data_IF_014679051147
#
_entry.id   IF_014679051147
#
_cell.length_a   1.000
_cell.length_b   1.000
_cell.length_c   1.000
_cell.angle_alpha   90.00
_cell.angle_beta   90.00
_cell.angle_gamma   90.00
#
_symmetry.space_group_name_H-M   'P 1'
#
loop_
_entity.id
_entity.type
_entity.pdbx_description
1 polymer ?
#
# COMPACT_ATOMS: atom_id res chain seq x y z
N UNK A 1 -20.11 -16.16 7.52
CA UNK A 1 -19.93 -15.10 8.29
C UNK A 1 -18.45 -14.65 8.03
N UNK A 2 -18.34 -13.07 8.03
CA UNK A 2 -16.89 -12.85 7.97
C UNK A 2 -15.69 -12.78 9.94
N UNK A 3 -14.91 -12.67 9.89
CA UNK A 3 -14.29 -12.71 10.93
C UNK A 3 -13.26 -11.39 10.69
N UNK A 4 -13.61 -10.38 11.77
CA UNK A 4 -12.96 -9.35 11.84
C UNK A 4 -11.85 -9.53 13.59
N UNK A 5 -10.53 -9.09 13.03
CA UNK A 5 -9.23 -9.59 13.94
C UNK A 5 -8.47 -8.02 14.80
N UNK A 6 -8.41 -8.04 15.50
CA UNK A 6 -7.84 -6.27 16.04
C UNK A 6 -5.94 -6.35 15.56
N UNK A 7 -5.77 -5.31 15.45
CA UNK A 7 -4.38 -5.05 15.08
C UNK A 7 -3.61 -6.31 16.30
N UNK A 8 -3.50 -6.43 17.37
CA UNK A 8 -2.84 -7.20 18.19
C UNK A 8 -3.22 -8.80 18.39
N UNK A 9 -4.34 -9.54 17.49
CA UNK A 9 -4.64 -10.21 17.13
C UNK A 9 -3.94 -10.95 15.96
N UNK A 10 -3.53 -10.15 14.83
CA UNK A 10 -2.92 -10.24 13.42
C UNK A 10 -1.60 -10.28 13.94
N UNK A 11 -0.96 -9.86 14.55
CA UNK A 11 0.65 -9.55 15.49
C UNK A 11 0.66 -10.96 15.94
N UNK A 12 -0.17 -11.13 17.15
CA UNK A 12 0.32 -12.45 18.10
C UNK A 12 0.06 -13.60 16.91
N UNK A 13 -1.06 -13.48 15.50
CA UNK A 13 -0.63 -14.67 14.63
C UNK A 13 0.37 -14.66 13.31
N UNK A 14 1.21 -13.54 13.58
CA UNK A 14 2.39 -13.33 12.79
C UNK A 14 3.30 -13.93 13.25
N UNK A 15 3.60 -13.10 14.65
CA UNK A 15 4.92 -13.42 15.62
C UNK A 15 5.21 -14.73 15.17
N UNK A 16 4.80 -16.32 15.33
CA UNK A 16 5.44 -17.30 15.30
C UNK A 16 5.51 -17.41 13.53
N UNK A 17 5.27 -17.26 12.93
CA UNK A 17 5.45 -17.20 11.45
C UNK A 17 7.11 -16.10 11.06
N UNK A 18 7.04 -15.33 11.62
CA UNK A 18 8.21 -13.97 11.37
C UNK A 18 9.38 -15.07 12.58
N UNK A 19 9.47 -15.48 13.55
CA UNK A 19 9.81 -16.15 13.96
C UNK A 19 10.72 -17.69 13.13
N UNK A 20 9.99 -18.21 12.33
CA UNK A 20 9.84 -19.27 11.85
C UNK A 20 10.61 -19.57 10.56
N UNK A 21 10.42 -18.09 9.73
CA UNK A 21 10.96 -17.69 8.17
C UNK A 21 11.93 -16.99 8.31
N UNK A 22 12.67 -17.00 7.42
CA UNK A 22 13.57 -16.04 6.85
C UNK A 22 13.05 -14.27 6.70
N UNK A 23 13.79 -13.81 7.19
CA UNK A 23 13.72 -12.21 6.98
C UNK A 23 12.92 -12.05 5.70
N UNK A 24 12.07 -11.12 5.87
CA UNK A 24 11.57 -10.46 4.91
C UNK A 24 10.66 -11.50 3.37
N UNK A 25 10.34 -12.94 4.18
CA UNK A 25 9.48 -14.07 3.45
C UNK A 25 8.11 -13.29 3.32
N UNK A 26 7.38 -12.78 4.59
CA UNK A 26 6.21 -12.50 4.43
C UNK A 26 5.90 -11.23 3.55
N UNK A 27 6.99 -10.34 4.25
CA UNK A 27 6.49 -9.17 3.20
C UNK A 27 6.62 -9.62 2.13
N UNK A 28 7.44 -10.37 1.06
CA UNK A 28 7.33 -10.51 -0.62
C UNK A 28 6.26 -11.03 -0.66
N UNK A 29 5.76 -12.20 0.25
CA UNK A 29 4.36 -12.77 -0.11
C UNK A 29 3.24 -11.45 0.37
N UNK A 30 3.09 -10.87 0.88
CA UNK A 30 2.02 -9.46 1.20
C UNK A 30 2.26 -8.79 -0.11
N UNK A 31 3.48 -8.21 -0.44
CA UNK A 31 3.90 -7.61 -1.85
C UNK A 31 3.36 -8.39 -3.19
N UNK A 32 3.38 -10.07 -3.22
CA UNK A 32 3.31 -10.45 -4.22
C UNK A 32 1.47 -10.44 -4.58
N UNK A 33 0.67 -10.63 -3.25
CA UNK A 33 -0.71 -10.19 -3.47
C UNK A 33 -1.34 -9.29 -3.88
N UNK A 34 -0.31 -8.06 -3.34
CA UNK A 34 -0.73 -6.32 -3.25
C UNK A 34 -0.17 -6.48 -4.71
N UNK A 35 0.80 -6.66 -5.53
CA UNK A 35 0.87 -6.79 -6.73
C UNK A 35 -0.04 -7.15 -7.81
N UNK A 36 -0.63 -8.27 -7.40
CA UNK A 36 -1.76 -9.13 -8.45
C UNK A 36 -3.01 -8.49 -8.09
N UNK A 37 -3.00 -7.63 -6.79
CA UNK A 37 -4.07 -6.91 -6.79
C UNK A 37 -3.83 -5.51 -7.77
N UNK A 38 -2.73 -4.77 -7.43
CA UNK A 38 -2.63 -4.17 -8.23
C UNK A 38 -2.82 -4.12 -9.68
N UNK A 39 -2.19 -4.75 -10.52
CA UNK A 39 -2.16 -5.89 -11.73
C UNK A 39 -3.52 -5.86 -12.36
N UNK A 40 -4.56 -6.10 -11.53
CA UNK A 40 -6.41 -6.58 -11.93
C UNK A 40 -6.92 -5.23 -12.08
N UNK A 41 -6.35 -4.06 -10.85
CA UNK A 41 -7.02 -2.81 -11.09
C UNK A 41 -6.55 -2.37 -12.17
N UNK A 42 -5.54 -2.41 -12.81
CA UNK A 42 -4.62 -1.81 -13.66
C UNK A 42 -5.71 -2.56 -15.00
N UNK A 43 -5.54 -3.52 -15.19
CA UNK A 43 -6.42 -4.68 -16.18
C UNK A 43 -7.74 -4.03 -16.21
N UNK A 44 -8.20 -3.92 -15.10
CA UNK A 44 -10.37 -3.62 -15.18
C UNK A 44 -10.50 -2.11 -16.02
N UNK A 45 -9.42 -1.26 -15.48
CA UNK A 45 -9.11 0.17 -16.39
C UNK A 45 -8.69 0.03 -17.14
N UNK A 46 -7.74 -0.48 -17.88
CA UNK A 46 -6.97 -0.02 -19.09
C UNK A 46 -6.93 -1.07 -19.90
N UNK A 47 -7.29 -2.53 -19.75
CA UNK A 47 -7.02 -3.34 -19.98
C UNK A 47 -5.91 -4.37 -20.22
N UNK A 48 -4.97 -3.65 -19.13
CA UNK A 48 -3.19 -3.94 -19.53
C UNK A 48 -2.89 -4.07 -18.06
N UNK A 49 -1.11 -4.41 -18.32
CA UNK A 49 -0.33 -4.00 -17.31
C UNK A 49 0.59 -3.19 -17.55
N UNK A 50 1.24 -4.12 -18.78
CA UNK A 50 2.73 -3.55 -19.36
C UNK A 50 2.51 -2.70 -20.22
N UNK A 51 3.60 -1.61 -19.64
CA UNK A 51 2.98 0.38 -20.23
C UNK A 51 2.09 1.23 -19.63
N UNK A 52 1.62 0.50 -18.27
CA UNK A 52 0.86 1.53 -17.54
C UNK A 52 1.96 1.94 -16.36
N UNK A 53 1.41 3.35 -16.00
CA UNK A 53 2.35 3.59 -14.79
C UNK A 53 1.60 3.84 -13.35
N UNK A 54 2.92 3.20 -12.62
CA UNK A 54 2.47 3.05 -11.09
C UNK A 54 3.10 3.41 -10.24
N UNK A 55 2.26 4.76 -9.05
CA UNK A 55 3.58 5.67 -7.78
C UNK A 55 3.20 4.52 -6.92
N UNK A 56 4.10 4.64 -6.38
CA UNK A 56 4.20 3.91 -4.72
C UNK A 56 4.58 5.59 -3.89
N UNK A 57 3.77 5.61 -2.72
CA UNK A 57 3.68 7.05 -1.73
C UNK A 57 4.13 5.90 -0.89
N UNK A 58 5.18 5.89 -0.52
CA UNK A 58 5.84 4.85 0.73
C UNK A 58 6.13 5.79 1.88
N UNK A 59 6.06 5.81 3.11
CA UNK A 59 5.69 5.66 4.51
C UNK A 59 7.22 5.06 4.85
N UNK A 60 7.64 5.17 6.18
CA UNK A 60 8.04 4.60 7.36
C UNK A 60 7.43 3.29 7.67
N UNK A 61 8.36 1.93 7.66
CA UNK A 61 7.67 1.04 8.20
C UNK A 61 7.06 -0.12 7.16
N UNK A 62 7.01 -1.51 7.81
CA UNK A 62 6.17 -2.76 6.51
C UNK A 62 5.62 -2.20 5.60
N UNK A 63 4.77 -1.60 6.11
CA UNK A 63 3.65 -1.00 4.13
C UNK A 63 4.10 -0.37 3.67
N UNK A 64 5.10 0.63 3.63
CA UNK A 64 6.28 1.12 2.42
C UNK A 64 7.39 0.01 1.95
N UNK A 65 7.43 -1.04 2.58
CA UNK A 65 8.64 -2.24 2.20
C UNK A 65 7.70 -2.67 1.00
N UNK A 66 6.21 -3.05 1.46
CA UNK A 66 5.34 -4.17 0.84
C UNK A 66 4.89 -3.06 -0.71
N UNK A 67 5.16 -2.26 -0.55
CA UNK A 67 4.55 -1.15 -1.65
C UNK A 67 5.91 -0.80 -2.73
N UNK A 68 6.91 -1.38 -2.11
CA UNK A 68 7.96 -0.52 -2.94
C UNK A 68 8.40 -2.30 -3.21
N UNK A 69 8.02 -3.18 -2.87
CA UNK A 69 8.14 -4.97 -3.37
C UNK A 69 7.21 -4.85 -4.52
N UNK A 70 5.84 -4.44 -4.01
CA UNK A 70 4.99 -4.81 -5.15
C UNK A 70 5.18 -4.08 -6.29
N UNK A 71 5.75 -2.59 -6.58
CA UNK A 71 6.11 -2.07 -7.17
C UNK A 71 7.17 -2.51 -8.32
N UNK A 72 8.76 -3.26 -7.43
CA UNK A 72 9.21 -4.03 -7.92
C UNK A 72 8.74 -5.30 -8.94
N UNK A 73 7.64 -5.84 -8.50
CA UNK A 73 6.88 -6.85 -9.05
C UNK A 73 6.06 -6.42 -10.19
N UNK A 74 5.25 -5.26 -9.86
CA UNK A 74 5.12 -4.71 -11.44
C UNK A 74 5.83 -4.32 -12.01
N UNK A 75 6.91 -3.64 -11.68
CA UNK A 75 8.19 -3.70 -13.16
C UNK A 75 8.69 -4.28 -13.82
N UNK A 76 8.33 -5.69 -13.32
CA UNK A 76 9.26 -7.06 -13.85
C UNK A 76 7.83 -7.64 -14.80
N UNK A 77 6.54 -7.24 -14.55
CA UNK A 77 5.44 -7.52 -15.19
C UNK A 77 5.06 -6.22 -16.53
N UNK A 78 5.98 -5.49 -16.94
CA UNK A 78 6.46 -4.38 -17.84
C UNK A 78 5.64 -3.02 -17.18
N UNK A 79 5.08 -2.46 -16.23
CA UNK A 79 4.85 -1.39 -15.89
C UNK A 79 5.60 -0.56 -15.61
N UNK A 80 5.55 0.63 -16.18
CA UNK A 80 6.57 2.03 -15.30
C UNK A 80 6.29 2.22 -13.74
N UNK A 81 7.56 1.67 -13.13
CA UNK A 81 6.46 2.20 -12.05
C UNK A 81 7.90 3.12 -10.77
N UNK A 82 7.44 4.24 -10.19
CA UNK A 82 7.76 5.31 -9.74
C UNK A 82 7.62 5.61 -7.93
N UNK A 83 8.22 6.21 -7.43
CA UNK A 83 7.94 6.23 -5.72
C UNK A 83 8.22 7.77 -5.23
N UNK A 84 7.03 7.94 -4.48
CA UNK A 84 8.05 9.32 -3.49
C UNK A 84 7.72 9.00 -2.04
N UNK A 85 9.00 9.14 -1.92
CA UNK A 85 9.23 8.84 -0.51
C UNK A 85 8.95 9.62 0.52
N UNK A 86 8.24 9.46 1.65
CA UNK A 86 7.56 10.81 2.68
C UNK A 86 8.97 10.57 3.72
N UNK A 87 9.72 9.72 3.89
CA UNK A 87 10.57 9.62 4.91
C UNK A 87 12.01 8.68 4.67
N UNK A 88 12.76 9.30 3.69
CA UNK A 88 13.56 9.00 2.39
C UNK A 88 14.99 7.96 4.06
N UNK A 89 15.08 8.70 5.16
CA UNK A 89 16.11 8.25 6.05
C UNK A 89 15.35 6.75 6.54
N UNK A 90 14.25 6.66 6.70
CA UNK A 90 13.35 5.77 7.58
C UNK A 90 12.90 4.80 6.32
N UNK A 91 13.44 4.83 5.24
CA UNK A 91 12.45 3.83 4.11
C UNK A 91 13.30 2.75 4.24
N UNK A 92 12.30 1.60 3.85
CA UNK A 92 12.93 0.26 4.19
C UNK A 92 13.95 -0.62 2.84
N UNK A 93 15.11 -0.36 3.59
CA UNK A 93 16.20 -0.27 2.94
C UNK A 93 16.50 -1.39 1.98
N UNK A 94 16.03 -2.85 2.22
CA UNK A 94 15.89 -3.86 1.44
C UNK A 94 15.16 -3.77 0.13
N UNK A 95 13.96 -2.86 0.44
CA UNK A 95 12.63 -2.79 -0.60
C UNK A 95 13.23 -1.90 -1.64
N UNK A 96 13.75 -0.79 -0.87
CA UNK A 96 14.07 0.69 -1.76
C UNK A 96 15.18 -0.02 -2.96
N UNK A 97 16.33 -0.76 -2.14
CA UNK A 97 17.30 -1.75 -3.16
C UNK A 97 16.62 -2.14 -4.19
N UNK A 98 15.84 -3.16 -4.08
CA UNK A 98 15.29 -4.31 -5.11
C UNK A 98 14.59 -3.09 -6.06
N UNK A 99 13.82 -2.35 -5.61
CA UNK A 99 12.84 -1.23 -6.56
C UNK A 99 13.85 -0.51 -7.69
N UNK A 100 14.98 -0.09 -6.89
CA UNK A 100 15.18 0.35 -7.85
C UNK A 100 16.81 -0.32 -8.48
N UNK A 101 17.14 -1.55 -8.58
CA UNK A 101 17.62 -2.29 -8.75
C UNK A 101 16.65 -3.06 -10.34
N UNK A 102 15.48 -3.38 -10.19
CA UNK A 102 14.33 -3.20 -11.21
C UNK A 102 13.92 -2.03 -11.84
N UNK A 103 14.67 -1.00 -11.97
CA UNK A 103 14.42 -0.12 -12.84
C UNK A 103 13.67 1.17 -12.37
N UNK A 104 13.12 0.86 -11.18
CA UNK A 104 12.56 1.76 -10.34
C UNK A 104 12.97 3.19 -9.99
N UNK A 105 12.33 4.37 -10.30
CA UNK A 105 12.58 5.72 -10.01
C UNK A 105 11.68 6.79 -8.74
N UNK A 106 12.68 7.34 -7.97
CA UNK A 106 12.15 7.89 -6.96
C UNK A 106 12.04 8.64 -7.69
N UNK A 107 11.34 9.77 -7.47
CA UNK A 107 10.39 10.86 -7.26
C UNK A 107 10.08 11.83 -6.32
N UNK A 108 10.03 13.42 -6.54
CA UNK A 108 9.81 14.03 -5.64
C UNK A 108 7.84 14.09 -5.57
N UNK A 109 7.37 13.84 -6.73
CA UNK A 109 5.74 13.79 -6.57
C UNK A 109 5.23 12.90 -7.32
N UNK A 110 3.76 12.98 -7.57
CA UNK A 110 3.09 11.69 -8.30
C UNK A 110 2.67 12.70 -9.55
N UNK A 111 3.19 11.87 -10.81
CA UNK A 111 2.57 12.70 -11.87
C UNK A 111 1.28 12.69 -12.80
N UNK A 112 0.59 13.23 -12.81
CA UNK A 112 -1.03 13.44 -13.55
C UNK A 112 -1.23 12.79 -13.74
N UNK A 113 -0.09 11.89 -14.91
CA UNK A 113 -0.28 11.15 -15.80
C UNK A 113 -0.24 9.14 -15.50
N UNK A 114 -0.02 9.25 -13.58
CA UNK A 114 0.44 8.31 -13.18
C UNK A 114 -1.11 7.24 -13.25
N UNK A 115 -1.63 6.24 -13.93
CA UNK A 115 -2.73 5.33 -13.65
C UNK A 115 -3.43 4.62 -12.60
N UNK A 116 -2.43 4.48 -11.44
CA UNK A 116 -2.35 3.91 -10.28
C UNK A 116 -1.42 4.34 -9.48
N UNK A 117 -1.73 4.65 -8.13
CA UNK A 117 -1.35 5.23 -6.74
C UNK A 117 -1.12 3.36 -6.06
N UNK A 118 -0.05 3.38 -5.20
CA UNK A 118 0.04 2.74 -4.23
C UNK A 118 0.12 3.36 -2.86
N UNK A 119 -0.92 3.29 -2.03
CA UNK A 119 -0.89 3.88 -0.86
C UNK A 119 -0.07 2.98 0.10
N UNK A 120 1.02 3.53 0.32
CA UNK A 120 1.81 2.54 1.79
C UNK A 120 2.48 3.22 2.65
N UNK A 121 1.70 4.17 2.87
CA UNK A 121 1.79 5.22 4.03
C UNK A 121 2.20 4.49 5.64
N UNK A 122 0.86 4.17 5.59
CA UNK A 122 0.71 4.28 7.36
C UNK A 122 -0.16 2.41 7.51
N UNK A 123 0.13 1.38 7.98
CA UNK A 123 -0.58 0.45 8.53
C UNK A 123 -1.45 0.31 9.96
N UNK A 124 -1.51 -1.07 10.37
CA UNK A 124 -2.05 -1.05 11.32
C UNK A 124 -1.59 -0.96 12.53
N UNK A 125 -0.20 -0.12 12.78
CA UNK A 125 0.38 0.53 13.65
C UNK A 125 0.49 2.03 13.57
N UNK A 126 -0.34 2.69 12.55
CA UNK A 126 -0.79 4.11 13.01
C UNK A 126 -1.85 4.76 13.01
N UNK A 127 -1.89 5.81 14.40
CA UNK A 127 -3.10 6.06 13.94
C UNK A 127 -3.40 7.71 13.64
N UNK A 128 -4.78 8.24 13.62
CA UNK A 128 -4.78 9.71 13.12
C UNK A 128 -4.51 10.25 11.86
N UNK A 129 -4.75 11.37 11.63
CA UNK A 129 -4.95 11.41 10.53
C UNK A 129 -3.59 11.55 9.22
N UNK A 130 -3.64 12.08 7.88
CA UNK A 130 -2.16 12.26 7.16
C UNK A 130 -1.30 13.19 7.63
N UNK A 131 -0.19 13.33 7.74
CA UNK A 131 0.43 13.86 8.11
C UNK A 131 0.68 15.20 7.03
N UNK A 132 1.54 16.13 7.12
CA UNK A 132 0.90 17.44 5.69
C UNK A 132 1.69 16.78 4.43
N UNK A 133 2.77 16.54 4.58
CA UNK A 133 3.16 16.11 3.23
C UNK A 133 2.65 14.96 2.74
N UNK A 134 2.19 14.01 3.12
CA UNK A 134 1.18 12.96 2.88
C UNK A 134 -0.18 13.33 2.69
N UNK A 135 -0.90 14.22 3.13
CA UNK A 135 -2.07 14.51 2.39
C UNK A 135 -2.04 15.99 1.82
N UNK A 136 -0.83 16.62 1.35
CA UNK A 136 -0.86 17.49 -0.07
C UNK A 136 -0.28 16.42 -1.38
N UNK A 137 0.42 15.15 -1.10
CA UNK A 137 0.94 14.27 -1.77
C UNK A 137 -0.78 13.76 -2.00
N UNK A 138 -1.57 13.23 -1.64
CA UNK A 138 -2.82 12.62 -1.56
C UNK A 138 -4.45 13.75 -2.35
N UNK A 139 -3.76 15.17 -1.70
CA UNK A 139 -4.93 15.84 -2.40
C UNK A 139 -4.64 16.06 -3.73
N UNK A 140 -3.08 16.01 -4.08
CA UNK A 140 -2.93 16.38 -5.52
C UNK A 140 -3.27 14.69 -6.76
N UNK A 141 -3.40 13.66 -5.86
CA UNK A 141 -4.12 12.43 -6.35
C UNK A 141 -5.28 12.39 -6.47
N UNK A 142 -6.10 12.59 -5.77
CA UNK A 142 -7.87 13.34 -5.58
C UNK A 142 -7.76 13.89 -6.74
N UNK A 143 -7.57 15.27 -6.75
CA UNK A 143 -7.55 16.27 -7.78
C UNK A 143 -7.49 15.80 -8.98
N UNK A 144 -6.00 15.06 -9.58
CA UNK A 144 -6.11 13.88 -10.48
C UNK A 144 -6.79 13.01 -11.11
N UNK A 145 -7.89 12.74 -10.27
CA UNK A 145 -8.53 11.32 -10.42
C UNK A 145 -8.02 10.13 -10.84
N UNK A 146 -6.65 10.02 -9.99
CA UNK A 146 -5.88 8.69 -10.12
C UNK A 146 -6.61 7.84 -9.02
N UNK A 147 -6.55 6.96 -9.54
CA UNK A 147 -7.30 5.55 -8.23
C UNK A 147 -6.18 5.50 -7.07
N UNK A 148 -6.65 4.72 -6.02
CA UNK A 148 -5.77 4.31 -5.24
C UNK A 148 -5.93 3.18 -4.61
N UNK A 149 -4.60 2.35 -4.80
CA UNK A 149 -4.92 1.06 -3.85
C UNK A 149 -4.05 1.18 -2.50
N UNK A 150 -4.73 0.88 -1.36
CA UNK A 150 -4.28 1.12 -0.41
C UNK A 150 -3.61 -0.62 0.18
N UNK A 151 -2.49 -0.25 1.06
CA UNK A 151 -1.86 -1.12 1.86
C UNK A 151 -2.08 -1.34 3.21
N UNK A 152 -3.00 -2.43 3.23
CA UNK A 152 -3.52 -3.06 4.78
C UNK A 152 -4.51 -1.86 5.18
N UNK A 153 -4.49 -0.71 5.33
CA UNK A 153 -6.04 0.08 5.81
C UNK A 153 -5.56 1.38 4.54
N UNK A 154 -6.47 2.31 4.63
CA UNK A 154 -6.21 3.37 3.76
C UNK A 154 -5.42 4.37 5.38
N UNK A 155 -4.41 4.91 4.23
CA UNK A 155 -3.92 6.07 5.50
C UNK A 155 -4.57 6.85 5.73
N UNK A 156 -4.34 7.01 7.34
CA UNK A 156 -5.23 7.87 7.83
C UNK A 156 -7.06 8.25 8.33
N UNK A 157 -7.43 6.50 8.09
CA UNK A 157 -8.46 6.36 8.41
C UNK A 157 -7.89 5.24 9.89
N UNK A 158 -8.47 5.55 11.12
CA UNK A 158 -8.74 4.62 12.48
C UNK A 158 -8.89 3.31 11.75
N UNK A 159 -7.92 2.23 12.20
CA UNK A 159 -8.18 0.74 12.35
C UNK A 159 -8.94 -0.31 13.25
N UNK A 160 -9.02 0.71 14.40
CA UNK A 160 -10.05 0.40 15.31
C UNK A 160 -11.42 0.45 14.54
N UNK A 161 -11.95 1.70 14.89
CA UNK A 161 -12.80 2.29 14.88
C UNK A 161 -13.78 2.78 13.57
N UNK A 162 -12.64 3.13 12.59
CA UNK A 162 -13.04 3.57 11.38
C UNK A 162 -13.00 5.22 10.76
N UNK A 163 -13.22 5.78 12.05
CA UNK A 163 -13.15 7.17 12.37
C UNK A 163 -12.16 8.11 11.63
N UNK A 164 -12.56 8.82 10.85
CA UNK A 164 -11.84 9.82 9.76
C UNK A 164 -11.64 11.26 10.47
N UNK A 165 -10.65 11.66 11.31
CA UNK A 165 -10.54 12.98 12.02
C UNK A 165 -9.50 13.86 11.17
N UNK A 166 -9.12 13.42 9.91
CA UNK A 166 -8.63 14.43 9.25
C UNK A 166 -8.73 13.96 8.08
N UNK A 167 -7.42 14.91 7.38
CA UNK A 167 -6.62 13.82 5.83
C UNK A 167 -6.55 12.80 5.73
N UNK A 168 -7.39 11.57 4.90
CA UNK A 168 -7.25 10.54 4.81
C UNK A 168 -7.34 10.14 3.10
N UNK A 169 -6.89 9.15 2.67
CA UNK A 169 -6.70 8.39 1.96
C UNK A 169 -8.29 8.00 1.35
N UNK A 170 -8.42 8.15 0.22
CA UNK A 170 -9.99 7.55 -0.63
C UNK A 170 -9.42 5.96 -1.58
N UNK A 171 -9.08 5.15 -1.10
CA UNK A 171 -9.06 4.03 -1.99
C UNK A 171 -9.85 3.50 -2.52
N UNK A 172 -9.86 3.19 -3.85
CA UNK A 172 -10.66 2.41 -4.56
C UNK A 172 -10.79 1.06 -4.52
N UNK A 173 -9.15 0.42 -3.63
CA UNK A 173 -9.69 -1.03 -3.23
C UNK A 173 -8.18 -0.96 -1.94
N UNK A 174 -8.57 -2.13 -1.16
CA UNK A 174 -7.69 -1.85 -0.30
C UNK A 174 -7.16 -3.51 -0.44
N UNK A 175 -5.76 -3.66 -0.22
CA UNK A 175 -5.58 -4.83 0.24
C UNK A 175 -4.90 -5.28 1.53
N UNK A 176 -5.54 -6.04 1.99
CA UNK A 176 -5.09 -6.63 3.75
C UNK A 176 -4.59 -8.21 3.83
N UNK A 177 -3.28 -8.73 4.90
CA UNK A 177 -3.09 -9.02 5.19
C UNK A 177 -3.46 -10.06 6.23
N UNK A 178 -3.14 -11.31 6.52
CA UNK A 178 -3.39 -12.35 7.66
C UNK A 178 -4.97 -12.09 8.20
N UNK A 179 -5.26 -11.02 7.53
CA UNK A 179 -7.11 -11.22 8.74
C UNK A 179 -7.31 -9.72 8.24
N UNK A 180 -9.49 -9.95 8.01
CA UNK A 180 -9.32 -8.48 8.11
C UNK A 180 -9.71 -7.57 9.39
N UNK A 181 -9.08 -6.62 9.48
CA UNK A 181 -9.13 -5.21 10.58
C UNK A 181 -11.05 -4.92 10.75
N UNK A 182 -11.37 -4.69 12.11
CA UNK A 182 -12.99 -3.89 12.35
C UNK A 182 -12.93 -2.35 10.75
N UNK A 183 -12.03 -2.01 10.69
CA UNK A 183 -12.09 -1.00 9.69
C UNK A 183 -12.72 -1.23 8.15
N UNK A 184 -12.37 -2.57 7.83
CA UNK A 184 -13.19 -2.89 6.35
C UNK A 184 -14.64 -3.41 6.75
N UNK A 185 -14.92 -3.01 7.84
CA UNK A 185 -16.74 -2.88 7.95
C UNK A 185 -16.82 -1.68 8.58
N UNK A 186 -16.12 -0.90 8.86
CA UNK A 186 -16.86 0.65 9.72
C UNK A 186 -16.18 1.53 8.72
N UNK A 187 -14.90 1.57 7.88
CA UNK A 187 -15.36 2.38 6.98
C UNK A 187 -15.04 2.41 5.58
N UNK A 188 -15.19 3.24 4.71
CA UNK A 188 -14.93 2.71 3.12
C UNK A 188 -13.58 2.64 2.99
N UNK A 189 -13.40 1.64 2.48
CA UNK A 189 -12.07 1.00 2.39
C UNK A 189 -12.19 0.66 0.59
N UNK A 190 -12.98 1.13 -0.15
CA UNK A 190 -13.39 0.23 -1.49
C UNK A 190 -13.64 -0.75 -1.39
N UNK A 191 -12.90 -1.85 -2.76
CA UNK A 191 -13.53 -3.10 -2.60
C UNK A 191 -12.12 -3.77 -1.40
N UNK A 192 -12.07 -4.30 -0.62
CA UNK A 192 -11.19 -4.78 0.18
C UNK A 192 -10.75 -6.57 -0.24
N UNK A 193 -9.25 -6.84 -0.46
CA UNK A 193 -9.36 -8.19 -0.97
C UNK A 193 -8.43 -8.46 0.55
N UNK A 194 -8.46 -9.72 0.94
CA UNK A 194 -7.67 -10.56 1.75
C UNK A 194 -7.01 -11.41 1.18
N UNK A 195 -5.38 -11.05 1.58
CA UNK A 195 -4.71 -11.46 0.98
C UNK A 195 -3.83 -12.61 2.14
N UNK A 196 -3.66 -14.52 2.13
CA UNK A 196 -3.66 -15.37 3.06
C UNK A 196 -2.13 -15.83 2.57
#
# INVERSE_FOLDING_TARGET
>A
MRRYYTAEQIRAAEAPLLAALPDGVLMRRAATGLAGAVADELRRRTSRVAGRTVCAVVGSGDNGGDALWAATFLRRRGAGCSAVLLNPEHTHPGALAAFRAAGGRVVENVSPATDLVIDGVVGISGAGPLRPAAAAVFAAVEAAGIPVVAVDIPSGVDVHTGAVTGPAVRAARTVTFGGLKPVHALADCGRVDLVD
#
